data_IF_812544302312
#
_entry.id   IF_812544302312
#
_cell.length_a   1.000
_cell.length_b   1.000
_cell.length_c   1.000
_cell.angle_alpha   90.00
_cell.angle_beta   90.00
_cell.angle_gamma   90.00
#
_symmetry.space_group_name_H-M   'P 1'
#
loop_
_entity.id
_entity.type
_entity.pdbx_description
1 polymer ?
#
# COMPACT_ATOMS: atom_id res chain seq x y z
N UNK A 1 15.37 20.78 -5.97
CA UNK A 1 14.68 20.07 -5.33
C UNK A 1 14.45 18.11 -5.16
N UNK A 2 14.34 17.81 -3.88
CA UNK A 2 14.30 16.64 -4.00
C UNK A 2 12.81 15.48 -4.73
N UNK A 3 13.88 15.02 -5.55
CA UNK A 3 12.16 14.01 -6.10
C UNK A 3 12.05 12.88 -5.42
N UNK A 4 10.68 12.12 -5.18
CA UNK A 4 10.59 10.49 -4.92
C UNK A 4 11.32 9.84 -4.92
N UNK A 5 11.88 10.02 -6.60
CA UNK A 5 12.79 9.37 -7.56
C UNK A 5 14.19 9.67 -7.08
N UNK A 6 14.70 10.09 -5.78
CA UNK A 6 16.11 10.22 -5.72
C UNK A 6 16.40 9.81 -4.14
N UNK A 7 15.10 9.16 -3.62
CA UNK A 7 14.77 8.78 -2.34
C UNK A 7 15.06 6.89 -2.60
N UNK A 8 15.12 5.97 -1.32
CA UNK A 8 15.15 4.89 -1.29
C UNK A 8 13.46 4.62 -0.96
N UNK A 9 12.95 3.77 -1.49
CA UNK A 9 11.50 3.93 -1.76
C UNK A 9 11.12 3.43 -0.03
N UNK A 10 11.89 2.51 0.17
CA UNK A 10 11.78 1.74 1.65
C UNK A 10 11.75 2.89 2.49
N UNK A 11 12.11 4.55 2.70
CA UNK A 11 12.40 5.00 3.56
C UNK A 11 11.06 6.13 2.80
N UNK A 12 10.76 6.45 1.79
CA UNK A 12 10.18 7.24 1.82
C UNK A 12 8.78 6.65 2.07
N UNK A 13 8.42 5.08 2.06
CA UNK A 13 7.03 4.35 2.13
C UNK A 13 7.03 4.57 3.72
N UNK A 14 7.87 4.11 4.58
CA UNK A 14 7.99 4.77 5.70
C UNK A 14 7.29 5.42 6.33
N UNK A 15 8.43 6.86 6.32
CA UNK A 15 7.91 8.07 6.27
C UNK A 15 6.63 8.31 5.93
N UNK A 16 6.13 8.05 4.92
CA UNK A 16 4.68 8.41 4.71
C UNK A 16 3.30 7.88 5.00
N UNK A 17 4.25 6.35 5.61
CA UNK A 17 2.87 5.67 6.24
C UNK A 17 2.76 6.73 7.41
N UNK A 18 3.95 6.87 8.29
CA UNK A 18 3.50 8.01 9.55
C UNK A 18 3.12 8.97 9.43
N UNK A 19 3.61 9.82 8.23
CA UNK A 19 2.37 10.47 8.16
C UNK A 19 0.57 10.94 7.60
N UNK A 20 0.33 9.60 6.81
CA UNK A 20 -0.79 8.76 6.27
C UNK A 20 -1.81 8.89 7.71
N UNK A 21 -0.50 8.37 8.84
CA UNK A 21 -1.90 8.15 10.31
C UNK A 21 -2.15 9.41 11.08
N UNK A 22 -1.25 10.57 10.73
CA UNK A 22 -1.39 12.10 11.42
C UNK A 22 -3.04 12.71 10.60
N UNK A 23 -3.54 12.04 9.53
CA UNK A 23 -4.30 12.82 8.73
C UNK A 23 -5.76 11.57 8.95
N UNK A 24 -6.83 12.97 9.83
CA UNK A 24 -7.94 12.08 10.49
C UNK A 24 -8.79 11.50 9.31
N UNK A 25 -8.82 12.47 8.52
CA UNK A 25 -9.72 11.62 7.17
C UNK A 25 -9.31 10.00 6.45
N UNK A 26 -7.56 9.56 6.75
CA UNK A 26 -7.83 8.28 5.90
C UNK A 26 -7.29 7.74 7.99
N UNK A 27 -8.06 6.64 7.87
CA UNK A 27 -8.05 5.78 8.95
C UNK A 27 -8.79 4.12 7.85
N UNK A 28 -7.61 2.99 8.26
CA UNK A 28 -8.21 1.91 8.26
C UNK A 28 -9.49 1.58 8.32
N UNK A 29 -10.54 0.80 7.56
CA UNK A 29 -11.64 0.31 7.93
C UNK A 29 -11.84 -0.82 8.89
N UNK A 30 -12.62 -1.23 9.31
CA UNK A 30 -13.06 -2.54 10.64
C UNK A 30 -12.24 -3.39 9.81
N UNK A 31 -12.90 -3.90 8.69
CA UNK A 31 -12.44 -5.07 8.31
C UNK A 31 -11.20 -5.49 7.83
N UNK A 32 -10.17 -4.44 7.54
CA UNK A 32 -8.64 -4.43 7.23
C UNK A 32 -8.00 -5.33 8.45
N UNK A 33 -8.77 -5.47 9.64
CA UNK A 33 -8.08 -6.32 10.51
C UNK A 33 -8.07 -7.91 10.47
N UNK A 34 -9.01 -8.42 9.91
CA UNK A 34 -9.40 -9.66 9.32
C UNK A 34 -9.33 -10.26 8.55
N UNK A 35 -9.36 -9.29 7.25
CA UNK A 35 -9.18 -9.76 5.66
C UNK A 35 -7.55 -10.08 5.57
N UNK A 36 -7.20 -11.09 4.44
CA UNK A 36 -5.86 -11.52 3.72
C UNK A 36 -5.98 -10.48 2.65
N UNK A 37 -4.47 -10.06 2.22
CA UNK A 37 -4.51 -9.20 1.32
C UNK A 37 -4.61 -9.31 -0.37
N UNK A 38 -4.98 -10.84 -0.85
CA UNK A 38 -5.37 -11.52 -2.02
C UNK A 38 -5.61 -13.03 -1.94
N UNK A 39 -6.33 -13.40 -2.83
CA UNK A 39 -6.69 -14.81 -2.42
C UNK A 39 -5.62 -15.73 -2.99
N UNK A 40 -3.99 -15.10 -3.42
CA UNK A 40 -2.90 -15.96 -3.34
C UNK A 40 -2.27 -15.97 -1.76
N UNK A 41 -2.92 -15.00 -0.82
CA UNK A 41 -2.24 -15.40 0.23
C UNK A 41 -3.16 -16.01 1.37
N UNK A 42 -2.45 -17.11 2.42
CA UNK A 42 -3.15 -17.77 3.00
C UNK A 42 -3.69 -17.05 4.81
N UNK A 43 -2.67 -16.23 4.72
CA UNK A 43 -2.82 -15.85 6.41
C UNK A 43 -3.08 -14.11 6.21
N UNK A 44 -3.33 -13.20 6.99
CA UNK A 44 -3.40 -11.99 6.92
C UNK A 44 -1.84 -11.27 7.39
N UNK A 45 -1.93 -10.13 7.15
CA UNK A 45 -0.46 -9.43 7.25
C UNK A 45 -0.66 -9.66 8.76
N UNK A 46 0.64 -9.84 9.48
CA UNK A 46 1.27 -10.09 10.43
C UNK A 46 1.41 -8.67 11.25
N UNK A 47 1.35 -7.67 10.03
CA UNK A 47 1.92 -5.86 10.70
C UNK A 47 0.52 -5.77 10.97
N UNK A 48 -0.09 -4.66 12.09
CA UNK A 48 -1.04 -4.23 12.01
C UNK A 48 -1.15 -2.83 11.25
N UNK A 49 -0.47 -2.07 10.97
CA UNK A 49 -0.34 -1.13 10.07
C UNK A 49 0.06 -1.30 8.65
N UNK A 50 -0.06 -2.99 8.20
CA UNK A 50 -0.24 -2.81 6.59
C UNK A 50 -0.96 -1.93 5.48
N UNK A 51 -2.41 -1.64 6.09
CA UNK A 51 -3.31 -1.10 5.75
C UNK A 51 -2.09 0.61 5.24
N UNK A 52 -1.95 1.39 6.07
CA UNK A 52 -0.96 2.52 5.92
C UNK A 52 0.06 1.92 5.25
N UNK A 53 0.98 1.18 4.61
CA UNK A 53 2.20 0.96 4.02
C UNK A 53 1.43 0.58 3.07
N UNK A 54 0.31 -0.08 2.32
CA UNK A 54 -0.62 -0.40 1.51
C UNK A 54 -0.94 1.11 0.86
N UNK A 55 -1.50 1.92 1.42
CA UNK A 55 -2.00 3.26 0.97
C UNK A 55 -0.68 3.97 0.47
N UNK A 56 -0.01 4.14 1.32
CA UNK A 56 1.68 4.64 1.08
C UNK A 56 2.25 4.53 -0.05
N UNK A 57 2.32 2.90 -0.43
CA UNK A 57 2.77 1.98 -1.48
C UNK A 57 1.90 2.38 -2.69
N UNK A 58 0.34 2.68 -2.86
CA UNK A 58 -0.58 3.06 -3.52
C UNK A 58 -0.14 4.54 -4.62
N UNK A 59 -0.28 5.30 -3.39
CA UNK A 59 0.43 6.62 -3.85
C UNK A 59 1.72 6.89 -4.52
N UNK A 60 2.90 6.20 -3.97
CA UNK A 60 3.77 6.02 -4.73
C UNK A 60 3.51 5.49 -6.13
N UNK A 61 2.58 4.85 -6.54
CA UNK A 61 2.62 4.07 -7.61
C UNK A 61 1.74 5.44 -8.22
N UNK A 62 1.04 5.95 -8.18
CA UNK A 62 -0.09 6.94 -8.67
C UNK A 62 0.91 7.78 -9.15
N UNK A 63 2.00 8.13 -8.52
CA UNK A 63 3.05 9.66 -8.57
C UNK A 63 3.97 9.32 -9.63
N UNK A 64 4.13 7.88 -9.73
CA UNK A 64 4.93 7.38 -10.72
C UNK A 64 4.60 6.89 -11.72
N UNK A 65 3.08 6.02 -12.10
CA UNK A 65 2.52 5.94 -13.57
C UNK A 65 1.75 6.85 -13.65
N UNK A 66 1.12 7.97 -13.26
CA UNK A 66 -0.08 8.83 -13.66
C UNK A 66 -1.02 7.87 -12.92
N UNK A 67 -2.29 8.48 -13.81
CA UNK A 67 -3.40 7.99 -13.37
C UNK A 67 -3.35 6.38 -14.01
N UNK A 68 -3.80 5.38 -12.91
CA UNK A 68 -3.55 4.52 -12.84
C UNK A 68 -5.60 3.50 -12.22
N UNK A 69 -5.88 2.67 -13.23
CA UNK A 69 -7.15 2.22 -12.24
C UNK A 69 -6.73 1.07 -11.46
N UNK A 70 -7.98 0.54 -10.80
CA UNK A 70 -8.06 -0.54 -9.56
C UNK A 70 -7.68 -1.55 -10.63
N UNK A 71 -8.19 -2.34 -11.86
CA UNK A 71 -7.87 -2.90 -12.39
C UNK A 71 -6.14 -3.38 -12.09
N UNK A 72 -5.42 -2.16 -13.00
CA UNK A 72 -3.77 -2.27 -12.73
C UNK A 72 -3.38 -2.36 -11.62
N UNK A 73 -3.88 -1.85 -10.63
CA UNK A 73 -3.08 -1.78 -9.13
C UNK A 73 -3.54 -3.53 -8.56
N UNK A 74 -4.62 -3.92 -8.91
CA UNK A 74 -4.78 -5.20 -8.55
C UNK A 74 -3.57 -6.60 -9.13
N UNK A 75 -3.32 -6.14 -10.70
CA UNK A 75 -2.26 -6.82 -11.12
C UNK A 75 -0.62 -6.58 -10.71
N UNK A 76 -0.38 -5.04 -10.21
CA UNK A 76 0.76 -4.87 -9.55
C UNK A 76 1.05 -5.38 -8.53
N UNK A 77 -0.16 -5.35 -7.69
CA UNK A 77 -0.24 -5.95 -5.90
C UNK A 77 -0.70 -7.55 -5.79
N UNK A 78 -1.17 -8.02 -6.90
CA UNK A 78 -1.33 -9.40 -6.96
C UNK A 78 -0.26 -10.56 -6.98
N UNK A 79 -0.27 -11.68 -6.44
CA UNK A 79 0.64 -12.45 -6.84
C UNK A 79 0.00 -14.17 -7.62
N UNK A 80 1.02 -14.59 -7.86
CA UNK A 80 0.68 -16.10 -8.50
C UNK A 80 -0.25 -16.81 -7.03
N UNK A 81 -0.87 -17.45 -7.47
CA UNK A 81 -2.00 -18.63 -6.40
C UNK A 81 -1.49 -19.50 -7.75
N UNK A 82 -0.88 -20.57 -6.15
CA UNK A 82 -0.68 -21.64 -6.22
C UNK A 82 -2.04 -22.68 -5.97
N UNK A 83 -2.28 -23.37 -7.22
CA UNK A 83 -3.96 -23.98 -7.79
C UNK A 83 -3.64 -25.61 -7.56
#
# INVERSE_FOLDING_TARGET
MASPYDIPISVFIEKLKEELKTIKEIHPPEWALYVKTGSNKDRPPEQEDWWYYRTASILYQLYRRGIIGVNRLRNIYGGRKDR
#
